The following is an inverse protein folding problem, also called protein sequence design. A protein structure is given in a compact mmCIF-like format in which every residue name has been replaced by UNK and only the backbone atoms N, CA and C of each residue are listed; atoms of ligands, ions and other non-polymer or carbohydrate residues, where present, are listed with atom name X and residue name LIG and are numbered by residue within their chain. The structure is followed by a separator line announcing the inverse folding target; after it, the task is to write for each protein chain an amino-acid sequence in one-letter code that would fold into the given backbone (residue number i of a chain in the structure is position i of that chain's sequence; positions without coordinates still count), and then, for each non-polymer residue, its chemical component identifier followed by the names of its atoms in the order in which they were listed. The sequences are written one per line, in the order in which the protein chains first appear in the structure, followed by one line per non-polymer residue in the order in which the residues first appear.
data_IF_438692387940
#
_entry.id   IF_438692387940
#
_cell.length_a   1.000
_cell.length_b   1.000
_cell.length_c   1.000
_cell.angle_alpha   90.00
_cell.angle_beta   90.00
_cell.angle_gamma   90.00
#
_symmetry.space_group_name_H-M   'P 1'
#
loop_
_entity.id
_entity.type
_entity.pdbx_description
1 polymer ?
#
# COMPACT_ATOMS: atom_id res chain seq x y z
N UNK A 1 -37.27 -9.47 -16.17
CA UNK A 1 -36.05 -10.38 -15.80
C UNK A 1 -35.22 -9.72 -15.09
N UNK A 2 -35.24 -10.33 -13.72
CA UNK A 2 -34.28 -10.26 -12.46
C UNK A 2 -32.88 -11.08 -12.93
N UNK A 3 -32.01 -10.27 -13.02
CA UNK A 3 -30.72 -10.93 -13.12
C UNK A 3 -29.75 -10.73 -12.10
N UNK A 4 -29.72 -11.58 -10.94
CA UNK A 4 -28.83 -11.79 -9.71
C UNK A 4 -27.28 -11.57 -10.17
N UNK A 5 -26.91 -10.45 -9.17
CA UNK A 5 -25.57 -10.97 -9.45
C UNK A 5 -25.02 -11.17 -8.66
N UNK A 6 -24.19 -12.20 -9.14
CA UNK A 6 -23.60 -13.34 -8.29
C UNK A 6 -22.46 -12.50 -7.54
N UNK A 7 -22.63 -11.99 -6.03
CA UNK A 7 -22.13 -11.47 -4.85
C UNK A 7 -20.96 -13.01 -4.79
N UNK A 8 -19.50 -13.02 -5.35
CA UNK A 8 -18.70 -13.90 -4.74
C UNK A 8 -18.92 -14.17 -3.07
N UNK A 9 -19.61 -15.06 -2.76
CA UNK A 9 -19.45 -15.14 -1.16
C UNK A 9 -17.76 -15.84 -0.92
N UNK A 10 -17.52 -14.92 -0.47
CA UNK A 10 -16.55 -15.49 0.62
C UNK A 10 -16.59 -16.34 1.45
N UNK A 11 -16.23 -17.60 1.29
CA UNK A 11 -16.90 -18.93 1.94
C UNK A 11 -15.85 -18.38 3.37
N UNK A 12 -16.26 -18.43 4.56
CA UNK A 12 -15.98 -18.11 5.89
C UNK A 12 -14.80 -19.45 6.27
N UNK A 13 -13.44 -18.39 5.41
CA UNK A 13 -12.15 -18.89 6.40
C UNK A 13 -12.22 -18.12 7.49
N UNK A 14 -11.60 -19.34 8.18
CA UNK A 14 -11.79 -18.63 10.20
C UNK A 14 -10.24 -18.04 10.42
N UNK A 15 -11.90 -16.52 10.59
CA UNK A 15 -10.94 -15.15 10.40
C UNK A 15 -10.87 -14.89 11.96
N UNK A 16 -10.65 -15.86 12.55
CA UNK A 16 -10.39 -15.30 14.26
C UNK A 16 -10.02 -16.44 14.98
N UNK A 17 -8.27 -17.37 14.66
CA UNK A 17 -8.21 -17.74 15.22
C UNK A 17 -6.76 -17.43 16.18
N UNK A 18 -6.39 -17.46 17.41
CA UNK A 18 -5.07 -17.17 17.86
C UNK A 18 -4.26 -17.94 17.76
N UNK A 19 -4.38 -19.21 17.40
CA UNK A 19 -3.23 -19.93 17.21
C UNK A 19 -3.57 -21.22 16.16
N UNK A 20 -2.30 -21.68 15.11
CA UNK A 20 -2.54 -22.00 14.07
C UNK A 20 -1.62 -23.67 14.58
N UNK A 21 -2.51 -24.86 14.15
CA UNK A 21 -1.79 -26.28 14.54
C UNK A 21 -1.35 -26.69 12.89
N UNK A 22 -0.25 -27.44 12.55
CA UNK A 22 -0.14 -28.07 11.15
C UNK A 22 0.26 -29.51 11.50
N UNK A 23 -0.56 -29.77 10.86
CA UNK A 23 0.16 -31.67 10.68
C UNK A 23 1.36 -31.66 9.96
N UNK A 24 1.92 -32.89 10.45
CA UNK A 24 3.48 -33.26 10.11
C UNK A 24 3.37 -34.43 8.72
N UNK A 25 3.15 -32.89 7.25
CA UNK A 25 3.29 -32.86 6.04
C UNK A 25 4.84 -32.25 6.25
N UNK A 26 5.83 -33.07 5.65
CA UNK A 26 7.28 -32.84 5.46
C UNK A 26 7.16 -31.75 4.61
N UNK A 27 7.02 -30.35 5.20
CA UNK A 27 7.57 -29.29 4.36
C UNK A 27 9.45 -28.96 4.66
N UNK A 28 9.46 -28.89 3.30
CA UNK A 28 11.14 -28.77 3.02
C UNK A 28 11.32 -27.23 2.36
N UNK A 29 12.21 -26.33 2.54
CA UNK A 29 12.34 -25.03 2.07
C UNK A 29 12.89 -25.27 0.38
N UNK A 30 12.40 -24.90 -0.36
CA UNK A 30 13.16 -24.64 -1.55
C UNK A 30 14.24 -24.33 -2.02
N UNK A 31 15.08 -24.50 -2.82
CA UNK A 31 16.49 -24.54 -2.98
C UNK A 31 16.37 -23.15 -4.12
N UNK A 32 15.49 -23.68 -5.03
CA UNK A 32 15.39 -22.32 -6.15
C UNK A 32 14.82 -21.14 -5.70
N UNK A 33 14.06 -21.18 -4.88
CA UNK A 33 13.65 -19.73 -4.05
C UNK A 33 14.64 -18.56 -3.37
N UNK A 34 14.56 -17.44 -4.15
CA UNK A 34 15.77 -16.66 -3.33
C UNK A 34 15.32 -16.16 -2.18
N UNK A 35 13.92 -15.68 -1.66
CA UNK A 35 12.97 -14.85 -0.62
C UNK A 35 13.63 -16.40 0.20
N UNK A 36 13.77 -17.49 0.27
CA UNK A 36 14.09 -18.42 1.41
C UNK A 36 15.38 -17.65 2.33
N UNK A 37 16.45 -17.59 1.56
CA UNK A 37 17.89 -17.51 1.79
C UNK A 37 18.28 -15.60 1.85
N UNK A 38 16.69 -15.15 1.56
CA UNK A 38 17.36 -13.68 1.91
C UNK A 38 16.66 -13.51 3.00
N UNK A 39 15.33 -14.36 4.05
CA UNK A 39 14.93 -14.23 5.07
C UNK A 39 15.86 -15.00 6.54
N UNK A 40 16.96 -15.74 6.03
CA UNK A 40 17.62 -16.40 7.03
C UNK A 40 16.64 -17.16 7.86
N UNK A 41 16.02 -17.83 7.73
CA UNK A 41 14.74 -18.94 8.40
C UNK A 41 15.75 -19.80 9.01
N UNK A 42 15.10 -19.90 10.76
CA UNK A 42 15.61 -20.99 11.17
C UNK A 42 14.95 -22.50 10.81
N UNK A 43 15.95 -23.60 10.48
CA UNK A 43 15.27 -24.27 9.90
C UNK A 43 13.98 -25.05 11.24
N UNK A 44 13.77 -24.44 11.96
CA UNK A 44 13.14 -25.01 13.22
C UNK A 44 11.49 -24.76 13.12
N UNK A 45 11.70 -23.88 12.11
CA UNK A 45 9.98 -23.66 11.87
C UNK A 45 9.48 -24.63 11.45
N UNK A 46 10.31 -25.50 10.32
CA UNK A 46 9.46 -26.68 9.87
C UNK A 46 8.92 -27.44 10.97
N UNK A 47 9.67 -28.00 11.96
CA UNK A 47 9.06 -28.41 13.21
C UNK A 47 8.40 -27.92 13.91
N UNK A 48 7.56 -26.93 14.34
CA UNK A 48 7.13 -25.62 15.08
C UNK A 48 5.55 -26.23 14.47
N UNK A 49 5.08 -27.15 15.58
CA UNK A 49 3.68 -27.60 15.25
C UNK A 49 2.80 -26.58 15.68
N UNK A 50 2.52 -25.74 16.41
CA UNK A 50 2.10 -24.38 17.15
C UNK A 50 2.65 -23.34 17.24
N UNK A 51 1.93 -22.14 16.77
CA UNK A 51 2.27 -20.75 16.56
C UNK A 51 1.26 -20.14 17.69
N UNK A 52 1.92 -19.17 18.15
CA UNK A 52 1.13 -18.38 19.47
C UNK A 52 0.87 -16.86 19.26
N UNK A 53 0.35 -16.06 19.66
CA UNK A 53 0.07 -14.62 19.85
C UNK A 53 -0.14 -14.11 18.29
N UNK A 54 -0.46 -15.05 17.12
CA UNK A 54 -0.89 -14.23 16.07
C UNK A 54 -1.98 -12.98 16.07
N UNK A 55 -1.16 -12.16 15.16
CA UNK A 55 -2.61 -10.18 15.42
C UNK A 55 -3.64 -11.63 14.94
N UNK A 56 -4.87 -10.72 15.49
CA UNK A 56 -6.15 -10.76 15.09
C UNK A 56 -6.45 -10.00 13.70
N UNK A 57 -7.10 -10.48 12.51
CA UNK A 57 -7.32 -9.46 11.42
C UNK A 57 -8.47 -8.54 12.15
N UNK A 58 -7.79 -7.03 11.50
CA UNK A 58 -8.92 -5.59 11.95
C UNK A 58 -10.29 -6.42 10.75
N UNK A 59 -11.47 -5.82 11.21
CA UNK A 59 -12.39 -6.06 10.36
C UNK A 59 -12.04 -5.28 9.52
N UNK A 60 -12.73 -4.98 7.99
CA UNK A 60 -12.32 -4.50 6.51
C UNK A 60 -13.67 -3.55 6.68
N UNK A 61 -12.15 -2.46 6.54
CA UNK A 61 -12.96 -1.07 6.91
C UNK A 61 -12.84 -0.50 4.91
N UNK A 62 -12.77 -1.18 3.91
CA UNK A 62 -12.35 -0.38 2.88
C UNK A 62 -13.07 -1.71 2.21
N UNK A 63 -13.99 -0.99 0.54
CA UNK A 63 -14.50 -1.39 -0.24
C UNK A 63 -14.38 -1.10 -1.82
N UNK A 64 -14.00 -2.21 -2.61
CA UNK A 64 -14.14 -1.79 -3.67
C UNK A 64 -15.72 -1.80 -4.94
N UNK A 65 -16.02 -0.66 -5.57
CA UNK A 65 -17.77 -1.34 -6.02
C UNK A 65 -17.35 -1.10 -7.91
N UNK A 66 -17.75 -2.19 -8.33
CA UNK A 66 -17.47 -1.51 -9.59
C UNK A 66 -18.29 -1.04 -10.41
N UNK A 67 -17.88 -0.13 -11.06
CA UNK A 67 -18.74 1.05 -12.13
C UNK A 67 -19.34 0.58 -13.58
N UNK A 68 -20.91 0.97 -13.40
CA UNK A 68 -20.88 0.38 -14.84
C UNK A 68 -20.85 1.50 -15.73
N UNK A 69 -19.69 0.63 -16.51
CA UNK A 69 -19.43 1.91 -17.66
C UNK A 69 -18.98 3.20 -17.99
N UNK A 70 -17.65 3.29 -17.35
CA UNK A 70 -17.46 5.28 -17.97
C UNK A 70 -16.14 4.67 -18.63
N UNK A 71 -16.24 5.83 -19.44
CA UNK A 71 -15.06 6.22 -20.81
C UNK A 71 -13.88 6.04 -20.28
N UNK A 72 -13.05 5.17 -20.36
CA UNK A 72 -11.58 5.26 -20.14
C UNK A 72 -10.83 7.04 -20.46
N UNK A 73 -11.01 7.10 -19.19
CA UNK A 73 -10.19 8.79 -19.32
C UNK A 73 -8.93 8.37 -18.55
N UNK A 74 -8.35 8.70 -19.78
CA UNK A 74 -7.11 8.65 -19.92
C UNK A 74 -6.15 9.48 -18.76
N UNK A 75 -6.61 9.39 -17.37
CA UNK A 75 -5.83 9.70 -16.38
C UNK A 75 -4.27 9.83 -16.57
N UNK A 76 -3.50 10.93 -16.83
CA UNK A 76 -2.12 10.53 -16.65
C UNK A 76 -1.61 10.54 -14.83
N UNK A 77 -2.15 9.54 -14.42
CA UNK A 77 -1.96 8.78 -12.96
C UNK A 77 -0.76 9.25 -12.58
N UNK A 78 0.78 9.14 -13.44
CA UNK A 78 1.85 9.71 -12.12
C UNK A 78 2.43 11.06 -12.70
N UNK A 79 1.35 12.30 -12.85
CA UNK A 79 2.05 13.71 -13.17
C UNK A 79 1.03 14.42 -12.00
N UNK A 80 0.25 13.59 -12.44
CA UNK A 80 -1.41 14.64 -10.71
C UNK A 80 -1.50 13.81 -10.21
N UNK A 81 -1.70 14.07 -8.83
CA UNK A 81 -2.33 13.46 -7.79
C UNK A 81 -4.24 13.61 -7.93
N UNK A 82 -4.64 12.49 -8.24
CA UNK A 82 -6.33 12.03 -8.18
C UNK A 82 -6.88 13.02 -7.53
N UNK A 83 -8.31 13.66 -8.00
CA UNK A 83 -8.76 14.97 -7.09
C UNK A 83 -9.24 14.41 -5.81
N UNK A 84 -9.66 13.13 -5.37
CA UNK A 84 -10.16 12.99 -4.70
C UNK A 84 -9.08 12.94 -3.35
N UNK A 85 -8.00 12.90 -3.61
CA UNK A 85 -6.87 12.86 -2.85
C UNK A 85 -6.27 14.57 -2.19
N UNK A 86 -6.71 15.24 -3.36
CA UNK A 86 -6.37 16.69 -3.58
C UNK A 86 -7.87 17.42 -2.55
N UNK A 87 -8.65 17.17 -2.85
CA UNK A 87 -10.25 17.54 -1.82
C UNK A 87 -10.42 17.14 -0.78
N UNK A 88 -9.56 16.22 -0.02
CA UNK A 88 -9.59 15.48 0.95
C UNK A 88 -8.56 16.03 1.85
N UNK A 89 -7.54 16.66 1.37
CA UNK A 89 -6.39 17.10 2.07
C UNK A 89 -6.70 18.15 3.13
N UNK A 90 -5.91 17.86 4.73
CA UNK A 90 -5.62 19.37 5.32
C UNK A 90 -5.32 20.27 5.20
N UNK A 91 -4.35 20.13 3.68
CA UNK A 91 -3.51 21.12 3.45
C UNK A 91 -3.70 21.43 2.17
N UNK A 92 -3.53 23.07 1.52
CA UNK A 92 -3.98 23.47 0.34
C UNK A 92 -2.51 22.71 -0.82
N UNK A 93 -2.72 21.82 -1.78
CA UNK A 93 -1.77 21.11 -2.19
C UNK A 93 -1.97 21.96 -3.71
N UNK A 94 -0.88 22.17 -3.87
CA UNK A 94 -0.78 23.59 -5.12
C UNK A 94 0.48 22.52 -5.67
N UNK A 95 0.02 23.13 -7.05
CA UNK A 95 1.04 22.07 -8.36
C UNK A 95 1.84 23.54 -8.50
N UNK A 96 3.18 23.12 -8.36
CA UNK A 96 4.19 24.19 -8.61
C UNK A 96 5.21 23.44 -9.70
N UNK A 97 5.84 24.58 -10.35
CA UNK A 97 6.50 24.70 -11.63
C UNK A 97 8.29 24.18 -10.66
N UNK A 98 8.96 23.67 -11.28
CA UNK A 98 10.61 23.79 -11.06
C UNK A 98 10.69 24.54 -12.27
N UNK A 99 11.37 25.65 -11.39
CA UNK A 99 12.36 26.57 -11.99
C UNK A 99 13.72 26.58 -13.28
N UNK A 100 14.50 26.23 -11.60
CA UNK A 100 15.89 25.35 -11.81
C UNK A 100 16.03 24.73 -10.68
N UNK A 101 17.41 23.28 -11.53
CA UNK A 101 17.63 21.93 -10.81
C UNK A 101 18.97 22.22 -10.95
N UNK A 102 19.80 22.41 -10.28
CA UNK A 102 21.36 22.15 -10.16
C UNK A 102 21.90 20.94 -9.12
N UNK A 103 23.04 20.73 -9.11
CA UNK A 103 24.00 19.60 -8.08
C UNK A 103 24.82 20.26 -7.64
N UNK A 104 24.55 20.27 -6.24
CA UNK A 104 25.86 21.08 -5.20
C UNK A 104 26.54 20.40 -4.81
N UNK A 105 26.68 18.73 -5.40
CA UNK A 105 27.80 18.13 -5.09
C UNK A 105 29.00 17.74 -6.23
N UNK A 106 30.24 17.60 -6.27
CA UNK A 106 30.51 16.58 -7.52
C UNK A 106 29.89 15.24 -7.68
N UNK A 107 30.43 14.91 -8.73
CA UNK A 107 30.17 13.89 -9.48
C UNK A 107 30.69 12.43 -8.89
N UNK A 108 31.79 12.35 -8.04
CA UNK A 108 32.24 11.03 -7.53
C UNK A 108 31.72 11.32 -5.79
N UNK A 109 30.94 12.41 -5.49
CA UNK A 109 30.43 12.54 -3.99
C UNK A 109 29.49 10.94 -3.78
N UNK A 110 29.93 10.75 -2.32
CA UNK A 110 28.89 9.60 -2.04
C UNK A 110 27.37 9.52 -1.63
N UNK A 111 27.16 10.85 -1.56
CA UNK A 111 25.95 11.56 -1.74
C UNK A 111 25.31 12.71 -2.37
N UNK A 112 24.71 12.52 -2.96
CA UNK A 112 24.11 13.39 -4.26
C UNK A 112 23.31 14.80 -3.47
N UNK A 113 23.58 15.59 -3.51
CA UNK A 113 22.64 17.22 -2.94
C UNK A 113 22.36 17.90 -4.54
N UNK A 114 20.74 18.33 -4.21
CA UNK A 114 20.36 19.08 -5.51
C UNK A 114 19.52 20.44 -4.53
N UNK A 115 19.87 21.39 -5.33
CA UNK A 115 19.21 22.22 -5.20
C UNK A 115 17.75 22.51 -6.07
N UNK A 116 16.99 22.92 -6.11
CA UNK A 116 15.55 23.29 -6.85
C UNK A 116 15.45 24.32 -6.54
N UNK A 117 14.39 25.38 -7.23
CA UNK A 117 13.66 26.99 -7.26
C UNK A 117 12.17 25.87 -7.56
N UNK A 118 10.92 26.26 -7.07
CA UNK A 118 10.04 26.21 -7.03
C UNK A 118 9.40 27.92 -7.95
N UNK A 119 8.52 27.75 -8.28
CA UNK A 119 7.50 28.93 -8.33
C UNK A 119 5.86 29.20 -7.86
N UNK A 120 6.51 29.73 -6.77
CA UNK A 120 5.54 29.70 -5.85
C UNK A 120 4.46 30.91 -5.68
N UNK A 121 4.78 31.65 -7.07
CA UNK A 121 4.00 33.15 -7.10
C UNK A 121 2.20 33.36 -7.01
N UNK A 122 1.95 32.05 -7.25
CA UNK A 122 0.16 31.72 -7.22
C UNK A 122 -0.13 30.67 -6.31
N UNK A 123 0.67 30.49 -4.95
CA UNK A 123 0.29 29.78 -4.24
C UNK A 123 -0.66 30.77 -3.31
N UNK A 124 -1.67 29.71 -3.25
CA UNK A 124 -2.68 30.48 -2.56
C UNK A 124 -2.86 30.62 -0.62
N UNK A 125 -1.76 31.66 -0.54
CA UNK A 125 -1.98 32.15 0.98
C UNK A 125 -3.66 32.28 1.65
N UNK A 126 -3.62 31.98 3.06
CA UNK A 126 -4.46 32.28 3.77
C UNK A 126 -4.72 33.87 3.65
N UNK A 127 -4.92 34.77 4.49
CA UNK A 127 -5.54 35.74 5.37
C UNK A 127 -4.27 35.64 6.16
N UNK A 128 -3.10 36.75 6.07
CA UNK A 128 -1.85 36.87 6.79
C UNK A 128 -0.90 35.74 6.67
N UNK A 129 -0.82 34.31 5.73
CA UNK A 129 0.41 33.37 5.61
C UNK A 129 1.20 33.88 4.57
N UNK A 130 2.54 33.62 4.89
CA UNK A 130 3.73 33.87 3.84
C UNK A 130 4.49 32.80 3.79
N UNK A 131 5.09 32.87 3.11
CA UNK A 131 6.80 32.13 2.63
C UNK A 131 7.53 32.80 4.04
N UNK A 132 8.37 31.83 5.07
CA UNK A 132 9.28 32.45 6.42
C UNK A 132 10.64 31.79 5.92
N UNK A 133 11.35 32.38 5.93
CA UNK A 133 12.69 31.57 6.14
C UNK A 133 13.12 30.29 7.08
N UNK A 134 13.52 29.35 6.86
CA UNK A 134 13.19 28.35 8.09
C UNK A 134 11.78 27.47 8.60
N UNK A 135 11.27 27.95 7.12
CA UNK A 135 10.03 27.31 7.11
C UNK A 135 9.94 25.61 6.33
N UNK A 136 8.94 25.08 6.57
CA UNK A 136 8.69 23.59 5.74
C UNK A 136 7.51 23.63 4.79
N UNK A 137 7.84 22.91 3.63
CA UNK A 137 7.06 22.24 2.60
C UNK A 137 6.90 20.70 2.71
N UNK A 138 5.62 20.25 2.42
CA UNK A 138 5.14 19.11 1.77
C UNK A 138 5.03 19.23 0.80
N UNK A 139 6.02 17.75 -0.03
CA UNK A 139 5.84 17.16 -1.02
C UNK A 139 5.18 15.97 -1.45
N UNK A 140 3.92 15.82 -2.34
CA UNK A 140 3.42 14.82 -2.78
C UNK A 140 4.20 13.80 -3.46
N UNK A 141 4.27 13.00 -3.16
CA UNK A 141 4.97 12.27 -4.27
C UNK A 141 4.55 10.57 -4.67
N UNK A 142 4.67 10.21 -5.79
CA UNK A 142 3.83 9.07 -6.37
C UNK A 142 4.82 8.05 -6.03
N UNK A 143 4.77 6.71 -5.92
CA UNK A 143 5.28 5.57 -5.74
C UNK A 143 5.92 5.34 -7.42
N UNK A 144 6.99 4.96 -7.32
CA UNK A 144 7.63 4.91 -8.79
C UNK A 144 6.55 3.65 -9.66
N UNK A 145 6.65 4.14 -11.00
CA UNK A 145 5.80 3.45 -12.13
C UNK A 145 6.04 1.59 -11.54
N UNK A 146 7.44 1.51 -12.14
CA UNK A 146 7.61 0.20 -12.02
C UNK A 146 7.19 -0.76 -10.88
N UNK A 147 7.50 0.31 -9.71
CA UNK A 147 7.19 -0.93 -8.57
C UNK A 147 5.82 -0.82 -8.24
N UNK A 148 4.86 0.14 -8.76
CA UNK A 148 2.99 -0.13 -8.76
C UNK A 148 2.89 -1.52 -9.98
N UNK A 149 3.71 -1.30 -10.95
CA UNK A 149 3.37 -2.22 -12.28
C UNK A 149 3.92 -3.70 -11.65
N UNK A 150 5.24 -3.87 -10.80
CA UNK A 150 5.34 -5.29 -10.29
C UNK A 150 4.52 -5.50 -9.35
N UNK A 151 3.52 -5.13 -8.35
CA UNK A 151 2.64 -5.39 -7.54
C UNK A 151 1.50 -5.77 -8.43
N UNK A 152 1.17 -5.03 -9.07
CA UNK A 152 0.01 -5.84 -10.08
C UNK A 152 0.08 -6.59 -10.77
N UNK A 153 1.33 -6.57 -11.47
CA UNK A 153 1.41 -8.43 -11.63
C UNK A 153 1.76 -9.46 -10.99
N UNK A 154 2.31 -9.42 -9.72
CA UNK A 154 2.46 -9.97 -8.63
C UNK A 154 0.81 -10.62 -8.68
N UNK A 155 -0.11 -9.61 -7.81
CA UNK A 155 -1.34 -10.21 -8.12
C UNK A 155 -2.29 -10.13 -8.72
N UNK A 156 -1.51 -10.47 -10.16
CA UNK A 156 -2.30 -10.91 -11.53
C UNK A 156 -3.11 -10.11 -11.98
N UNK A 157 -3.26 -8.40 -11.92
CA UNK A 157 -3.94 -7.64 -11.92
C UNK A 157 -3.44 -7.38 -13.34
N UNK A 158 -4.58 -7.40 -14.45
CA UNK A 158 -3.97 -6.69 -15.94
C UNK A 158 -4.16 -5.12 -15.76
N UNK A 159 -2.81 -4.75 -16.53
CA UNK A 159 -3.25 -2.71 -17.04
C UNK A 159 -4.50 -2.62 -17.08
N UNK A 160 -5.19 -2.76 -17.66
CA UNK A 160 -6.95 -2.58 -17.78
C UNK A 160 -7.85 -2.47 -16.80
N UNK A 161 -7.72 -3.74 -15.75
CA UNK A 161 -8.43 -3.71 -14.82
C UNK A 161 -7.76 -3.10 -13.23
N UNK A 162 -6.85 -2.37 -13.47
CA UNK A 162 -5.68 -1.60 -12.71
C UNK A 162 -6.10 -0.10 -13.15
N UNK A 163 -6.63 -0.03 -14.17
CA UNK A 163 -7.22 1.32 -14.71
C UNK A 163 -8.90 1.44 -15.14
N UNK A 164 -9.14 0.62 -14.94
CA UNK A 164 -10.88 0.71 -14.80
C UNK A 164 -11.38 2.01 -13.51
N UNK A 165 -12.23 2.53 -13.97
CA UNK A 165 -12.90 3.16 -12.78
C UNK A 165 -13.59 2.51 -11.64
N UNK A 166 -13.10 2.59 -10.48
CA UNK A 166 -14.18 1.75 -9.57
C UNK A 166 -14.87 3.23 -8.66
N UNK A 167 -15.43 2.60 -7.48
CA UNK A 167 -15.71 3.27 -6.05
C UNK A 167 -15.04 2.88 -5.47
N UNK A 168 -14.55 4.12 -4.74
CA UNK A 168 -13.80 3.61 -3.37
C UNK A 168 -14.87 4.08 -2.30
N UNK A 169 -14.59 3.20 -1.24
CA UNK A 169 -15.57 3.05 -0.09
C UNK A 169 -14.76 3.11 0.93
N UNK A 170 -14.84 4.17 2.21
CA UNK A 170 -14.10 3.94 3.09
C UNK A 170 -15.49 3.81 4.07
N UNK A 171 -15.12 3.15 5.44
CA UNK A 171 -16.15 3.27 6.47
C UNK A 171 -15.42 3.54 8.14
N UNK A 172 -15.87 4.43 8.37
CA UNK A 172 -15.94 4.88 9.79
C UNK A 172 -14.57 5.06 10.59
N UNK A 173 -13.20 5.22 9.42
CA UNK A 173 -11.96 5.45 9.57
C UNK A 173 -11.32 6.07 9.11
N UNK A 174 -10.45 7.20 9.43
CA UNK A 174 -9.57 7.52 8.78
C UNK A 174 -8.88 7.29 8.14
N UNK A 175 -8.62 7.12 6.41
CA UNK A 175 -7.77 6.85 5.51
C UNK A 175 -6.52 6.31 5.78
N UNK A 176 -6.37 7.99 5.86
CA UNK A 176 -5.22 8.52 6.06
C UNK A 176 -5.01 9.56 7.07
N UNK A 177 -3.66 10.17 7.68
CA UNK A 177 -4.12 11.11 8.89
C UNK A 177 -3.89 12.58 7.79
N UNK A 178 -3.49 12.13 6.47
CA UNK A 178 -4.21 13.32 5.94
C UNK A 178 -5.19 14.11 5.09
N UNK A 179 -5.98 13.27 5.77
CA UNK A 179 -7.37 13.34 5.38
C UNK A 179 -8.67 13.86 6.67
N UNK A 180 -8.44 15.51 6.45
CA UNK A 180 -9.07 16.24 7.70
C UNK A 180 -10.80 15.29 8.11
N UNK A 181 -11.63 14.53 7.46
CA UNK A 181 -12.57 14.16 7.99
C UNK A 181 -12.16 12.45 8.24
N UNK A 182 -12.79 11.96 9.46
CA UNK A 182 -13.22 10.81 9.45
C UNK A 182 -14.83 10.64 9.45
N UNK A 183 -15.29 10.96 8.34
CA UNK A 183 -16.03 10.29 7.76
C UNK A 183 -16.25 9.84 7.13
N UNK A 184 -17.18 8.62 6.29
CA UNK A 184 -17.14 7.93 5.56
C UNK A 184 -17.38 8.30 4.37
N UNK A 185 -16.56 8.08 3.29
CA UNK A 185 -16.50 8.72 1.85
C UNK A 185 -16.55 7.73 0.59
N UNK A 186 -16.99 8.39 -0.38
CA UNK A 186 -17.30 7.56 -1.94
C UNK A 186 -17.09 8.42 -2.62
N UNK A 187 -15.65 7.99 -3.41
CA UNK A 187 -15.08 8.94 -4.52
C UNK A 187 -14.62 7.84 -5.80
N UNK A 188 -14.83 8.26 -6.71
CA UNK A 188 -14.19 7.64 -8.23
C UNK A 188 -12.68 7.81 -8.49
N UNK A 189 -12.21 6.54 -8.21
CA UNK A 189 -10.66 6.81 -8.43
C UNK A 189 -10.21 5.11 -9.28
N UNK A 190 -9.19 5.02 -9.22
CA UNK A 190 -8.46 3.21 -10.25
C UNK A 190 -8.14 2.61 -9.23
N UNK A 191 -8.10 1.71 -9.13
CA UNK A 191 -6.82 0.61 -8.21
C UNK A 191 -5.46 1.17 -8.51
N UNK A 192 -5.21 1.62 -9.73
CA UNK A 192 -3.48 2.29 -9.58
C UNK A 192 -3.15 3.71 -9.37
N UNK A 193 -4.41 4.07 -9.45
CA UNK A 193 -4.23 5.77 -8.76
C UNK A 193 -4.15 5.82 -7.47
N UNK A 194 -4.48 4.53 -6.57
CA UNK A 194 -4.71 4.13 -4.65
C UNK A 194 -2.91 3.84 -4.73
N UNK A 195 -2.30 2.75 -5.19
CA UNK A 195 -1.33 2.13 -5.27
C UNK A 195 -0.05 3.24 -5.78
N UNK A 196 -0.61 4.44 -6.44
CA UNK A 196 0.57 5.12 -6.82
C UNK A 196 0.26 6.60 -5.64
N UNK A 197 -0.58 6.91 -5.21
CA UNK A 197 -0.76 8.23 -4.52
C UNK A 197 -1.36 7.87 -2.90
N UNK A 198 -2.18 6.98 -2.72
CA UNK A 198 -2.62 6.78 -1.18
C UNK A 198 -2.26 5.42 -0.86
N UNK A 199 -0.99 5.02 -1.13
CA UNK A 199 -0.13 3.81 -0.44
C UNK A 199 1.07 3.63 -0.14
N UNK A 200 1.57 3.98 1.12
CA UNK A 200 3.24 3.47 0.90
C UNK A 200 3.78 2.53 1.10
N UNK A 201 4.41 1.77 -0.22
CA UNK A 201 4.67 0.25 -0.66
C UNK A 201 6.30 0.38 -0.14
N UNK A 202 7.25 1.60 0.43
CA UNK A 202 8.72 1.60 0.01
C UNK A 202 9.37 1.87 1.38
N UNK A 203 8.32 2.64 1.93
CA UNK A 203 9.22 3.58 2.81
C UNK A 203 9.32 2.57 4.19
N UNK A 204 8.11 1.86 4.67
CA UNK A 204 8.52 1.04 5.53
C UNK A 204 8.01 -0.92 5.37
N UNK A 205 8.82 -0.88 6.15
CA UNK A 205 9.11 -2.69 5.47
C UNK A 205 7.67 -3.16 6.26
N UNK A 206 7.13 -4.57 5.68
CA UNK A 206 5.77 -5.04 5.97
C UNK A 206 5.47 -5.03 7.91
N UNK A 207 4.38 -4.55 7.87
CA UNK A 207 4.20 -4.65 9.61
C UNK A 207 3.47 -5.93 9.54
N UNK A 208 3.37 -7.37 10.71
CA UNK A 208 2.78 -8.29 11.41
C UNK A 208 1.14 -8.10 10.45
N UNK A 209 0.14 -7.25 10.64
CA UNK A 209 -0.86 -6.99 10.36
C UNK A 209 -1.17 -7.63 8.72
N UNK A 210 -0.35 -6.92 8.14
CA UNK A 210 0.03 -7.24 6.41
C UNK A 210 0.41 -8.71 6.43
N UNK A 211 1.29 -8.66 7.16
CA UNK A 211 1.93 -10.62 7.25
C UNK A 211 1.08 -11.17 6.90
N UNK A 212 0.05 -11.25 8.55
CA UNK A 212 -0.87 -11.76 8.67
C UNK A 212 -1.95 -11.80 8.08
N UNK A 213 -2.68 -10.82 7.31
CA UNK A 213 -3.41 -10.70 6.14
C UNK A 213 -3.01 -11.94 4.84
N UNK A 214 -1.66 -11.46 4.35
CA UNK A 214 -0.82 -12.36 3.49
C UNK A 214 -0.97 -13.58 3.40
N UNK A 215 -0.70 -14.34 5.01
CA UNK A 215 -0.69 -15.52 5.01
C UNK A 215 -2.52 -16.49 5.28
N UNK A 216 -3.46 -15.85 5.10
CA UNK A 216 -5.08 -16.18 4.73
C UNK A 216 -4.94 -16.45 3.35
N UNK A 217 -4.29 -15.79 2.16
CA UNK A 217 -4.18 -15.77 0.87
C UNK A 217 -3.41 -16.41 0.53
N UNK A 218 -2.32 -16.91 1.16
CA UNK A 218 -1.18 -17.83 1.02
C UNK A 218 -1.59 -19.60 0.49
N UNK A 219 -1.55 -20.14 -0.74
CA UNK A 219 -2.21 -21.26 -0.71
C UNK A 219 -1.46 -22.41 -0.92
N UNK A 220 -0.09 -22.02 -0.45
CA UNK A 220 1.19 -22.85 -0.43
C UNK A 220 1.35 -22.96 1.01
N UNK A 221 1.59 -24.69 1.22
CA UNK A 221 1.43 -24.40 3.33
C UNK A 221 2.69 -24.10 3.56
N UNK A 222 3.49 -23.81 3.07
CA UNK A 222 5.00 -23.67 3.57
C UNK A 222 4.99 -21.97 3.66
N UNK A 223 4.64 -21.32 2.76
CA UNK A 223 4.54 -20.22 2.07
C UNK A 223 3.81 -19.70 3.14
N UNK A 224 2.50 -19.98 3.68
CA UNK A 224 1.68 -19.51 4.65
C UNK A 224 2.22 -20.21 6.35
N UNK A 225 2.87 -21.11 6.66
CA UNK A 225 3.52 -20.98 7.68
C UNK A 225 4.94 -19.99 8.09
N UNK A 226 5.30 -19.51 6.84
CA UNK A 226 6.37 -19.08 7.45
C UNK A 226 6.13 -17.43 7.57
N UNK A 227 4.75 -16.80 6.97
CA UNK A 227 3.84 -15.77 7.20
C UNK A 227 3.63 -15.89 8.55
N UNK A 228 2.82 -16.98 8.53
CA UNK A 228 2.16 -16.89 10.01
C UNK A 228 3.55 -16.94 11.06
N UNK A 229 4.23 -18.07 10.85
CA UNK A 229 5.84 -17.74 11.66
C UNK A 229 6.31 -16.02 12.24
N UNK A 230 6.28 -15.63 10.63
CA UNK A 230 6.70 -14.02 11.10
C UNK A 230 5.98 -13.31 11.51
N UNK A 231 4.51 -13.37 11.85
CA UNK A 231 3.58 -12.74 12.71
C UNK A 231 3.27 -13.21 14.01
N UNK A 232 3.97 -14.24 14.66
CA UNK A 232 3.90 -14.83 15.63
C UNK A 232 4.42 -14.33 16.77
N UNK A 233 4.22 -15.12 18.03
CA UNK A 233 6.01 -14.42 19.14
C UNK A 233 6.70 -15.52 18.41
N UNK A 234 7.02 -16.65 18.34
CA UNK A 234 7.80 -17.29 17.66
C UNK A 234 8.85 -16.81 16.94
N UNK A 235 8.19 -15.70 15.83
CA UNK A 235 9.24 -15.09 14.60
C UNK A 235 9.37 -13.31 15.60
N UNK A 236 9.22 -13.37 16.54
CA UNK A 236 8.98 -11.72 16.76
C UNK A 236 10.43 -11.26 16.31
N UNK A 237 11.66 -11.55 16.65
CA UNK A 237 13.06 -11.17 16.93
C UNK A 237 13.42 -11.38 15.34
N UNK A 238 12.14 -11.71 14.20
CA UNK A 238 12.99 -11.69 12.65
C UNK A 238 11.97 -10.08 11.80
N UNK A 239 11.28 -9.53 12.51
CA UNK A 239 10.26 -8.70 12.62
C UNK A 239 10.25 -7.72 13.45
N UNK A 240 11.48 -6.41 13.22
CA UNK A 240 10.86 -5.63 14.26
C UNK A 240 11.11 -4.34 13.56
#
# INVERSE_FOLDING_TARGET
MTNNVEVHKEESRNLFQESIEYDQDTLVFPTNNPAFSFLELPEEILYIKKLSGIIKLQKQSTFFHETYIGKDSKIHTFLDPPSCFISNSTYNIFQCKILTIRTLTHQNALKKVIHFDLDTKKYPFSEDENWVVGGFIGICVPNLKNSVDEIFKLLNISEEEANKEIIFETQNNQWSTFWSNISSQKFKTTQRNIMTWMVDIQSIPPKKALLRLLAEYATNPLDRKVLFFLCSKEGKDLIS
#
